data_IF_235852662557
#
_entry.id   IF_235852662557
#
_cell.length_a   1.000
_cell.length_b   1.000
_cell.length_c   1.000
_cell.angle_alpha   90.00
_cell.angle_beta   90.00
_cell.angle_gamma   90.00
#
_symmetry.space_group_name_H-M   'P 1'
#
loop_
_entity.id
_entity.type
_entity.pdbx_description
1 polymer ?
#
# COMPACT_ATOMS: atom_id res chain seq x y z
N UNK A 1 16.67 18.38 -18.10
CA UNK A 1 16.41 18.08 -19.59
C UNK A 1 17.09 16.60 -19.40
N UNK A 2 16.35 15.29 -20.18
CA UNK A 2 16.16 14.04 -20.49
C UNK A 2 17.31 13.49 -20.86
N UNK A 3 18.08 14.40 -21.84
CA UNK A 3 19.37 13.99 -21.96
C UNK A 3 20.53 14.47 -21.65
N UNK A 4 20.36 15.29 -20.76
CA UNK A 4 21.26 15.73 -19.72
C UNK A 4 21.74 15.14 -18.46
N UNK A 5 20.31 14.12 -18.08
CA UNK A 5 20.67 12.78 -16.73
C UNK A 5 19.23 12.31 -16.98
N UNK A 6 19.11 11.36 -17.92
CA UNK A 6 18.57 10.32 -18.53
C UNK A 6 18.08 9.49 -16.66
N UNK A 7 18.40 9.35 -15.74
CA UNK A 7 17.99 8.50 -14.68
C UNK A 7 17.82 9.69 -13.43
N UNK A 8 17.63 10.71 -13.68
CA UNK A 8 17.03 11.63 -12.74
C UNK A 8 15.93 12.60 -13.34
N UNK A 9 15.16 12.81 -12.16
CA UNK A 9 13.90 13.90 -12.53
C UNK A 9 13.59 14.82 -11.78
N UNK A 10 13.44 16.27 -11.97
CA UNK A 10 13.34 17.26 -10.95
C UNK A 10 12.13 18.18 -11.58
N UNK A 11 11.05 18.27 -10.61
CA UNK A 11 9.76 18.64 -10.66
C UNK A 11 9.48 19.68 -10.04
N UNK A 12 8.79 21.05 -10.21
CA UNK A 12 8.50 22.03 -9.27
C UNK A 12 7.17 22.86 -9.38
N UNK A 13 6.52 22.72 -8.89
CA UNK A 13 4.92 23.72 -8.91
C UNK A 13 5.12 24.70 -8.00
N UNK A 14 4.75 26.02 -8.02
CA UNK A 14 4.58 26.83 -6.82
C UNK A 14 3.21 27.40 -7.14
N UNK A 15 2.39 27.31 -6.05
CA UNK A 15 1.33 28.13 -5.93
C UNK A 15 1.16 28.80 -4.62
N UNK A 16 1.35 29.83 -4.26
CA UNK A 16 1.46 30.07 -2.68
C UNK A 16 0.54 31.64 -2.67
N UNK A 17 -0.01 32.05 -1.71
CA UNK A 17 -0.70 33.23 -1.49
C UNK A 17 -1.05 33.23 -0.15
N UNK A 18 -0.94 34.79 0.48
CA UNK A 18 -1.66 34.45 1.93
C UNK A 18 -2.61 35.10 2.12
N UNK A 19 -3.36 34.33 3.23
CA UNK A 19 -4.89 34.41 3.48
C UNK A 19 -5.69 35.77 3.10
N UNK A 20 -4.35 36.82 3.67
CA UNK A 20 -4.87 38.36 3.66
C UNK A 20 -5.49 38.60 2.39
N UNK A 21 -4.56 38.51 1.49
CA UNK A 21 -3.84 38.99 0.45
C UNK A 21 -5.20 38.59 -0.62
N UNK A 22 -5.19 37.21 -0.37
CA UNK A 22 -6.89 36.60 -1.00
C UNK A 22 -7.88 37.22 -0.99
N UNK A 23 -8.51 37.67 0.68
CA UNK A 23 -9.82 38.36 0.71
C UNK A 23 -9.66 39.28 0.80
N UNK A 24 -8.51 40.05 0.47
CA UNK A 24 -8.28 41.68 0.22
C UNK A 24 -8.50 42.52 -1.18
N UNK A 25 -8.24 41.35 -1.98
CA UNK A 25 -7.72 42.00 -3.81
C UNK A 25 -9.05 41.21 -4.16
N UNK A 26 -9.19 43.08 -4.87
CA UNK A 26 -10.88 43.44 -5.36
C UNK A 26 -10.83 42.76 -6.92
N UNK A 27 -9.51 42.47 -7.27
CA UNK A 27 -9.64 41.49 -8.82
C UNK A 27 -10.19 40.27 -8.63
N UNK A 28 -10.30 39.48 -6.99
CA UNK A 28 -10.19 38.11 -7.26
C UNK A 28 -11.99 38.52 -6.64
N UNK A 29 -12.50 39.24 -6.31
CA UNK A 29 -14.22 39.64 -6.04
C UNK A 29 -14.41 39.08 -7.66
N UNK A 30 -14.54 38.96 -8.52
CA UNK A 30 -15.18 39.26 -9.70
C UNK A 30 -14.65 38.04 -10.67
N UNK A 31 -14.32 36.98 -9.74
CA UNK A 31 -13.58 35.85 -10.40
C UNK A 31 -14.27 34.61 -9.32
N UNK A 32 -14.92 34.15 -9.71
CA UNK A 32 -15.63 33.03 -9.21
C UNK A 32 -15.19 32.25 -9.09
N UNK A 33 -14.35 31.40 -9.93
CA UNK A 33 -12.88 30.57 -9.81
C UNK A 33 -12.15 30.24 -8.80
N UNK A 34 -11.39 31.83 -8.56
CA UNK A 34 -10.42 32.02 -7.79
C UNK A 34 -10.96 32.37 -6.21
N UNK A 35 -12.02 32.80 -5.99
CA UNK A 35 -13.01 32.17 -4.90
C UNK A 35 -13.46 31.15 -4.46
N UNK A 36 -13.82 30.14 -5.57
CA UNK A 36 -13.71 29.23 -5.33
C UNK A 36 -12.62 27.98 -4.55
N UNK A 37 -11.21 28.72 -5.54
CA UNK A 37 -10.45 27.84 -4.99
C UNK A 37 -10.08 28.22 -3.21
N UNK A 38 -10.39 27.18 -2.39
CA UNK A 38 -10.25 26.76 -0.66
C UNK A 38 -9.23 26.23 -0.73
N UNK A 39 -8.04 25.74 -1.86
CA UNK A 39 -7.12 25.49 -1.33
C UNK A 39 -5.59 25.88 -2.64
N UNK A 40 -4.69 25.74 -1.75
CA UNK A 40 -3.60 26.33 -3.07
C UNK A 40 -2.30 24.63 -2.21
N UNK A 41 -1.75 25.00 -3.56
CA UNK A 41 -0.54 23.38 -3.18
C UNK A 41 0.16 23.88 -4.15
N UNK A 42 1.88 23.51 -3.05
CA UNK A 42 2.72 23.51 -3.78
C UNK A 42 3.84 22.58 -3.54
N UNK A 43 4.29 21.82 -4.68
CA UNK A 43 5.17 20.68 -4.47
C UNK A 43 6.42 21.15 -4.98
N UNK A 44 7.29 20.22 -4.75
CA UNK A 44 8.76 19.98 -5.24
C UNK A 44 9.03 18.82 -5.40
N UNK A 45 9.50 18.28 -5.96
CA UNK A 45 9.87 15.87 -5.96
C UNK A 45 10.72 16.28 -6.79
N UNK A 46 11.74 15.63 -6.51
CA UNK A 46 13.28 14.51 -7.04
C UNK A 46 13.42 13.52 -6.99
N UNK A 47 13.62 13.16 -8.01
CA UNK A 47 13.86 11.50 -8.10
C UNK A 47 15.19 11.32 -9.03
N UNK A 48 15.84 9.61 -8.84
CA UNK A 48 17.14 9.19 -9.28
C UNK A 48 16.77 8.02 -9.02
N UNK A 49 17.33 7.49 -10.24
CA UNK A 49 17.64 5.84 -10.49
C UNK A 49 18.49 5.96 -10.87
N UNK A 50 19.10 4.62 -9.95
CA UNK A 50 20.70 3.58 -10.18
C UNK A 50 20.25 2.58 -10.86
N UNK A 51 20.43 2.22 -11.82
CA UNK A 51 19.90 0.73 -12.28
C UNK A 51 20.91 -0.05 -12.53
N UNK A 52 22.03 -0.09 -11.94
CA UNK A 52 23.37 -0.80 -11.85
C UNK A 52 23.28 -1.31 -10.35
N UNK A 53 22.87 -0.81 -9.59
CA UNK A 53 22.83 -0.67 -8.06
C UNK A 53 21.02 -1.47 -7.80
N UNK A 54 20.43 -0.99 -8.82
CA UNK A 54 19.38 -1.77 -8.64
C UNK A 54 18.52 -1.05 -7.24
N UNK A 55 18.74 0.64 -7.33
CA UNK A 55 18.22 1.56 -6.18
C UNK A 55 17.36 2.36 -7.13
N UNK A 56 16.32 2.92 -6.22
CA UNK A 56 15.47 4.76 -6.78
C UNK A 56 15.62 5.13 -5.57
N UNK A 57 15.83 6.66 -5.85
CA UNK A 57 15.59 7.66 -4.67
C UNK A 57 14.63 8.39 -4.83
N UNK A 58 13.63 8.87 -4.54
CA UNK A 58 12.92 10.29 -4.30
C UNK A 58 12.77 10.62 -3.18
N UNK A 59 12.09 12.09 -3.47
CA UNK A 59 12.17 12.99 -2.08
C UNK A 59 11.00 14.25 -2.57
N UNK A 60 10.15 14.19 -1.58
CA UNK A 60 9.45 15.34 -2.36
C UNK A 60 8.94 15.91 -1.08
N UNK A 61 8.85 17.60 -1.36
CA UNK A 61 8.15 18.59 -0.50
C UNK A 61 6.42 18.85 -0.74
N UNK A 62 5.95 19.29 0.24
CA UNK A 62 4.55 19.00 -0.41
C UNK A 62 3.99 20.32 0.71
N UNK A 63 3.63 21.65 -0.01
CA UNK A 63 2.79 22.55 1.19
C UNK A 63 1.22 22.91 0.13
N UNK A 64 0.54 22.43 1.26
CA UNK A 64 -1.14 22.80 1.06
C UNK A 64 -1.46 23.78 1.89
N UNK A 65 -2.39 24.69 1.26
CA UNK A 65 -2.54 25.86 2.54
C UNK A 65 -4.26 26.18 1.90
N UNK A 66 -5.09 26.14 2.81
CA UNK A 66 -6.59 26.19 3.07
C UNK A 66 -6.60 27.69 2.99
N UNK A 67 -7.35 28.38 2.39
CA UNK A 67 -7.59 29.62 2.60
C UNK A 67 -8.58 29.98 3.75
N UNK A 68 -10.03 29.02 3.89
CA UNK A 68 -11.04 29.16 4.57
C UNK A 68 -10.74 29.60 6.10
N UNK A 69 -9.66 28.86 6.74
CA UNK A 69 -9.44 28.55 7.74
C UNK A 69 -8.10 28.81 7.92
N UNK A 70 -7.30 29.60 6.76
CA UNK A 70 -5.62 29.90 7.23
C UNK A 70 -4.82 28.84 8.00
N UNK A 71 -5.22 27.22 7.19
CA UNK A 71 -4.47 25.89 7.70
C UNK A 71 -3.73 26.20 6.92
N UNK A 72 -2.64 25.26 6.99
CA UNK A 72 -1.09 25.53 6.28
C UNK A 72 -0.68 23.76 6.40
N UNK A 73 -0.83 22.76 5.65
CA UNK A 73 -0.29 21.47 5.85
C UNK A 73 0.85 21.61 5.42
N UNK A 74 1.65 21.04 5.64
CA UNK A 74 3.26 20.97 4.92
C UNK A 74 4.35 19.47 5.44
N UNK A 75 4.65 18.90 4.55
CA UNK A 75 5.23 17.53 4.37
C UNK A 75 6.19 17.87 3.69
N UNK A 76 7.54 17.73 4.37
CA UNK A 76 9.27 18.02 4.22
C UNK A 76 9.96 17.46 5.35
N UNK A 77 10.74 16.43 4.71
CA UNK A 77 10.90 15.47 3.57
C UNK A 77 9.23 14.48 3.68
N UNK A 78 9.12 14.06 2.48
CA UNK A 78 8.82 12.61 2.23
C UNK A 78 9.72 12.34 1.13
N UNK A 79 10.36 11.06 1.95
CA UNK A 79 11.61 10.55 1.10
C UNK A 79 11.05 9.17 1.01
N UNK A 80 11.30 8.68 -0.09
CA UNK A 80 11.32 6.94 -0.94
C UNK A 80 12.69 6.75 -0.84
N UNK A 81 13.10 5.55 -0.25
CA UNK A 81 14.06 4.91 -0.99
C UNK A 81 13.44 2.87 -1.50
N UNK A 82 14.03 2.87 -2.87
CA UNK A 82 13.16 1.59 -2.86
C UNK A 82 14.69 0.92 -3.58
N UNK A 83 14.89 -0.41 -2.94
CA UNK A 83 15.42 -1.39 -3.78
C UNK A 83 14.94 -2.25 -5.12
N UNK A 84 14.78 -2.31 -6.14
CA UNK A 84 14.40 -3.52 -6.92
C UNK A 84 14.54 -4.75 -6.32
N UNK A 85 14.11 -5.74 -6.67
CA UNK A 85 13.91 -7.37 -6.69
C UNK A 85 15.22 -7.46 -6.63
N UNK A 86 15.65 -8.03 -5.67
CA UNK A 86 17.18 -9.11 -5.66
C UNK A 86 17.29 -10.74 -5.26
N UNK A 87 17.79 -11.60 -5.73
CA UNK A 87 18.19 -12.83 -5.03
C UNK A 87 19.21 -12.88 -4.59
N UNK A 88 19.25 -12.82 -3.55
CA UNK A 88 21.01 -12.20 -2.56
C UNK A 88 21.64 -14.03 -2.38
N UNK A 89 20.85 -15.02 -2.80
CA UNK A 89 21.48 -16.49 -2.91
C UNK A 89 21.54 -16.92 -4.06
N UNK A 90 21.43 -16.43 -5.27
CA UNK A 90 21.67 -16.41 -6.63
C UNK A 90 23.05 -16.67 -7.43
N UNK A 91 24.00 -18.15 -7.41
CA UNK A 91 25.19 -18.24 -7.98
C UNK A 91 25.18 -17.30 -8.87
N UNK A 92 26.24 -16.93 -8.97
CA UNK A 92 27.46 -15.79 -10.30
C UNK A 92 27.27 -16.69 -11.66
N UNK A 93 27.68 -17.80 -11.44
CA UNK A 93 28.11 -18.91 -12.32
C UNK A 93 27.37 -20.74 -11.94
N UNK A 94 25.91 -20.27 -12.36
CA UNK A 94 25.08 -21.68 -12.03
C UNK A 94 25.37 -22.41 -13.11
N UNK A 95 25.74 -23.92 -12.95
CA UNK A 95 25.80 -25.01 -13.78
C UNK A 95 25.07 -26.11 -13.24
N UNK A 96 23.77 -26.24 -14.22
CA UNK A 96 22.63 -27.41 -13.71
C UNK A 96 21.39 -26.12 -13.44
N UNK A 97 20.05 -26.87 -12.86
CA UNK A 97 19.76 -26.16 -12.67
C UNK A 97 19.26 -25.62 -11.36
N UNK A 98 18.61 -24.45 -11.20
CA UNK A 98 18.23 -23.23 -10.52
C UNK A 98 17.97 -23.95 -8.80
N UNK A 99 18.81 -23.90 -7.79
CA UNK A 99 17.89 -24.66 -6.76
C UNK A 99 16.87 -23.47 -6.10
N UNK A 100 16.59 -24.50 -4.82
CA UNK A 100 15.24 -23.89 -4.21
C UNK A 100 15.59 -22.41 -3.66
N UNK A 101 16.71 -22.14 -3.38
CA UNK A 101 17.25 -20.66 -2.36
C UNK A 101 17.43 -20.14 -3.60
N UNK A 102 17.87 -20.19 -4.24
CA UNK A 102 18.15 -19.65 -5.75
C UNK A 102 16.96 -18.13 -5.78
N UNK A 103 15.76 -19.01 -6.24
CA UNK A 103 14.65 -18.39 -6.10
C UNK A 103 14.46 -17.57 -5.14
N UNK A 104 14.50 -17.48 -3.54
CA UNK A 104 14.33 -16.50 -2.97
C UNK A 104 14.98 -15.34 -3.22
N UNK A 105 13.40 -14.17 -3.48
CA UNK A 105 13.52 -12.70 -3.62
C UNK A 105 13.34 -11.86 -2.34
N UNK A 106 14.07 -10.60 -2.51
CA UNK A 106 13.92 -9.90 -1.24
C UNK A 106 14.20 -8.40 -2.06
N UNK A 107 12.83 -7.79 -1.76
CA UNK A 107 12.68 -6.44 -2.02
C UNK A 107 13.08 -5.52 -0.45
N UNK A 108 13.16 -4.06 -0.34
CA UNK A 108 13.11 -3.35 0.26
C UNK A 108 12.62 -2.13 -0.35
N UNK A 109 11.65 -1.07 0.94
CA UNK A 109 11.43 0.31 0.85
C UNK A 109 11.41 0.47 1.82
N UNK A 110 11.96 1.58 2.00
CA UNK A 110 12.28 2.41 2.89
C UNK A 110 11.92 4.04 3.14
N UNK A 111 10.76 4.62 4.13
CA UNK A 111 10.24 5.88 3.57
C UNK A 111 10.27 6.42 4.92
N UNK A 112 10.79 7.62 4.90
CA UNK A 112 10.92 9.02 5.47
C UNK A 112 9.90 10.55 5.46
N UNK A 113 9.08 10.34 6.58
CA UNK A 113 7.76 11.09 6.48
C UNK A 113 8.23 12.00 7.83
N UNK A 114 7.76 13.08 7.65
CA UNK A 114 7.98 14.37 8.22
C UNK A 114 6.76 15.20 8.15
N UNK A 115 5.76 15.82 8.64
CA UNK A 115 4.56 16.46 8.46
C UNK A 115 4.24 17.08 9.57
N UNK A 116 2.89 18.47 8.87
CA UNK A 116 3.01 19.14 9.72
C UNK A 116 1.29 19.71 9.50
N UNK A 117 0.42 20.04 10.22
CA UNK A 117 -0.50 20.66 9.91
C UNK A 117 -1.07 21.40 11.07
N UNK A 118 -0.67 22.82 10.83
CA UNK A 118 -1.03 23.71 11.66
C UNK A 118 -1.24 25.54 11.16
N UNK A 119 -1.81 26.44 11.83
CA UNK A 119 -2.11 27.68 10.71
C UNK A 119 -1.10 28.47 10.54
N UNK A 120 -0.36 29.22 9.70
CA UNK A 120 0.05 29.98 8.68
C UNK A 120 0.71 30.62 9.58
N UNK A 121 0.26 31.81 10.49
CA UNK A 121 0.93 32.24 11.26
C UNK A 121 1.65 32.07 12.50
N UNK A 122 1.80 30.06 12.89
CA UNK A 122 2.43 29.62 13.86
C UNK A 122 3.25 28.61 12.93
N UNK A 123 3.91 28.60 11.79
CA UNK A 123 4.75 27.28 11.04
C UNK A 123 5.52 27.34 11.58
N UNK A 124 6.16 28.60 11.83
CA UNK A 124 7.82 28.67 11.98
C UNK A 124 7.70 29.16 13.66
N UNK A 125 6.53 28.66 14.16
CA UNK A 125 7.24 28.88 16.08
C UNK A 125 6.96 27.17 16.00
N UNK A 126 6.69 26.25 15.34
CA UNK A 126 6.43 24.95 15.70
C UNK A 126 7.96 24.40 15.78
N UNK A 127 8.14 23.35 16.67
CA UNK A 127 9.33 22.87 17.06
C UNK A 127 9.59 21.72 16.45
N UNK A 128 9.99 21.40 15.19
CA UNK A 128 10.51 20.45 14.59
C UNK A 128 10.08 18.98 15.08
N UNK A 129 10.25 19.13 16.22
CA UNK A 129 10.53 17.52 17.12
C UNK A 129 9.37 17.33 17.94
N UNK A 130 9.08 17.90 18.50
CA UNK A 130 7.58 17.78 19.06
C UNK A 130 6.59 18.27 18.66
N UNK A 131 6.10 19.48 17.57
CA UNK A 131 5.40 19.66 16.97
C UNK A 131 4.89 18.93 15.59
N UNK A 132 6.01 18.60 15.28
CA UNK A 132 5.84 17.42 13.99
C UNK A 132 5.80 16.27 13.82
N UNK A 133 4.78 15.70 12.99
CA UNK A 133 4.94 14.12 12.97
C UNK A 133 6.06 13.49 11.72
N UNK A 134 6.94 12.53 12.65
CA UNK A 134 7.88 12.43 12.10
C UNK A 134 7.84 10.69 12.57
N UNK A 135 8.44 9.96 11.04
CA UNK A 135 8.53 8.57 11.60
C UNK A 135 9.49 8.33 9.86
N UNK A 136 9.58 7.25 10.59
CA UNK A 136 10.26 5.87 9.44
C UNK A 136 9.25 4.68 8.67
N UNK A 137 9.50 4.29 7.76
CA UNK A 137 8.89 2.82 7.38
C UNK A 137 9.70 2.24 6.98
N UNK A 138 9.81 0.93 7.11
CA UNK A 138 10.79 -0.38 6.23
C UNK A 138 9.76 -1.23 6.22
N UNK A 139 9.73 -1.38 5.14
CA UNK A 139 9.11 -3.09 4.14
C UNK A 139 10.01 -3.61 3.16
N UNK A 140 10.28 -5.13 3.95
CA UNK A 140 10.61 -5.94 3.63
C UNK A 140 9.74 -6.91 3.21
N UNK A 141 9.64 -7.35 2.10
CA UNK A 141 8.88 -8.65 1.71
C UNK A 141 10.12 -9.30 0.82
N UNK A 142 9.92 -10.26 1.62
CA UNK A 142 10.88 -11.92 0.61
C UNK A 142 9.72 -13.16 0.35
N UNK A 143 10.04 -13.11 -0.87
CA UNK A 143 8.91 -13.86 -1.24
C UNK A 143 9.95 -15.46 -2.52
N UNK A 144 9.79 -16.13 -2.84
CA UNK A 144 10.18 -17.46 -3.66
C UNK A 144 8.82 -17.75 -4.61
N UNK A 145 9.51 -18.64 -5.57
CA UNK A 145 8.65 -19.07 -6.70
C UNK A 145 8.97 -20.13 -6.85
N UNK A 146 8.33 -20.93 -6.29
CA UNK A 146 9.03 -22.69 -7.18
C UNK A 146 7.33 -23.09 -7.89
N UNK A 147 7.73 -24.11 -8.84
CA UNK A 147 6.92 -24.97 -9.38
C UNK A 147 6.83 -26.38 -8.82
N UNK A 148 6.03 -27.08 -8.17
CA UNK A 148 5.88 -28.31 -7.91
C UNK A 148 5.26 -29.33 -8.52
N UNK A 149 5.65 -30.56 -9.52
CA UNK A 149 5.52 -31.65 -10.11
C UNK A 149 4.74 -30.88 -11.30
N UNK A 150 5.53 -29.97 -11.66
CA UNK A 150 5.66 -29.30 -13.10
C UNK A 150 4.50 -28.47 -13.69
N UNK A 151 3.20 -28.51 -12.34
CA UNK A 151 2.22 -28.22 -13.18
C UNK A 151 1.70 -26.79 -11.85
N UNK A 152 2.06 -27.11 -10.90
CA UNK A 152 1.81 -26.38 -9.26
C UNK A 152 2.60 -25.02 -9.26
N UNK A 153 2.40 -23.43 -9.87
CA UNK A 153 3.29 -22.72 -9.13
C UNK A 153 2.92 -22.40 -7.91
N UNK A 154 3.50 -22.57 -6.92
CA UNK A 154 3.56 -21.96 -5.33
C UNK A 154 4.42 -21.01 -5.06
N UNK A 155 3.86 -20.10 -4.43
CA UNK A 155 4.90 -18.33 -3.80
C UNK A 155 4.37 -18.41 -2.65
N UNK A 156 5.62 -18.56 -1.58
CA UNK A 156 5.46 -18.30 -0.38
C UNK A 156 5.88 -17.01 -0.22
N UNK A 157 5.13 -15.93 0.36
CA UNK A 157 5.64 -14.70 0.91
C UNK A 157 5.55 -14.12 2.08
N UNK A 158 6.69 -13.72 2.38
CA UNK A 158 6.73 -13.14 4.47
C UNK A 158 6.62 -11.83 4.06
N UNK A 159 5.79 -10.86 4.53
CA UNK A 159 6.02 -9.55 4.54
C UNK A 159 6.22 -9.04 5.64
N UNK A 160 7.66 -7.98 6.50
CA UNK A 160 7.86 -7.44 6.99
C UNK A 160 7.82 -6.20 7.25
N UNK A 161 7.20 -5.53 7.99
CA UNK A 161 6.97 -4.00 7.94
C UNK A 161 7.70 -3.43 9.82
N UNK A 162 8.49 -2.76 9.33
CA UNK A 162 8.72 -1.64 10.54
C UNK A 162 8.55 -0.11 10.75
N UNK A 163 8.24 0.19 12.03
CA UNK A 163 7.73 1.92 11.73
C UNK A 163 8.67 2.09 13.27
N UNK A 164 9.53 3.31 12.88
CA UNK A 164 10.16 4.36 13.77
C UNK A 164 9.43 5.71 13.73
N UNK A 165 8.75 5.43 15.22
CA UNK A 165 8.06 6.71 15.40
C UNK A 165 8.75 7.22 16.74
N UNK A 166 8.84 8.86 16.62
CA UNK A 166 9.70 9.89 17.52
C UNK A 166 8.51 10.21 18.91
N UNK A 167 7.15 9.74 18.83
CA UNK A 167 6.24 9.77 20.10
C UNK A 167 5.30 8.61 20.00
N UNK A 168 4.90 8.53 21.44
CA UNK A 168 4.17 7.51 21.88
C UNK A 168 2.77 8.74 22.80
N UNK A 169 1.48 8.07 22.50
CA UNK A 169 0.30 8.65 22.96
C UNK A 169 -0.16 7.64 24.17
N UNK A 170 -0.18 7.99 25.16
CA UNK A 170 -1.27 6.88 26.15
C UNK A 170 -2.57 8.04 26.10
N UNK A 171 -3.87 7.49 26.27
CA UNK A 171 -5.01 8.37 26.18
C UNK A 171 -5.19 7.60 27.45
N UNK A 172 -5.95 8.52 28.28
CA UNK A 172 -6.91 8.00 29.01
C UNK A 172 -7.82 9.16 29.28
N UNK A 173 -9.48 8.64 30.05
CA UNK A 173 -10.63 9.42 29.92
C UNK A 173 -10.74 10.26 31.65
N UNK A 174 -10.84 12.01 31.30
CA UNK A 174 -11.31 12.50 32.64
C UNK A 174 -12.29 12.37 32.60
N UNK A 175 -13.03 11.70 34.08
CA UNK A 175 -14.30 11.72 34.16
C UNK A 175 -14.73 13.28 34.78
N UNK A 176 -13.58 14.29 35.31
CA UNK A 176 -14.35 15.21 35.84
C UNK A 176 -14.75 16.27 34.49
N UNK A 177 -13.55 16.07 33.28
CA UNK A 177 -14.03 17.20 32.32
C UNK A 177 -14.68 16.24 31.50
N UNK A 178 -14.84 14.77 31.59
CA UNK A 178 -16.11 14.11 30.46
C UNK A 178 -15.49 14.38 28.81
N UNK A 179 -13.78 14.02 29.13
CA UNK A 179 -12.97 14.22 27.83
C UNK A 179 -12.09 13.32 27.96
N UNK A 180 -11.45 12.73 26.49
CA UNK A 180 -10.12 12.25 26.72
C UNK A 180 -8.85 13.12 26.30
N UNK A 181 -8.03 12.69 27.55
CA UNK A 181 -6.34 13.71 28.04
C UNK A 181 -5.36 12.39 27.32
N UNK A 182 -4.66 12.81 26.81
CA UNK A 182 -3.34 12.83 25.79
C UNK A 182 -2.25 12.88 26.68
N UNK A 183 -1.93 11.83 27.15
CA UNK A 183 0.06 12.15 27.83
C UNK A 183 0.72 11.44 26.16
N UNK A 184 1.80 12.54 26.13
CA UNK A 184 2.95 11.91 25.46
C UNK A 184 4.68 11.87 25.74
N UNK A 185 4.52 10.81 25.22
CA UNK A 185 6.12 10.79 25.49
C UNK A 185 6.76 10.88 24.53
N UNK A 186 8.09 11.64 24.40
CA UNK A 186 8.58 11.54 23.16
C UNK A 186 10.03 10.75 23.54
N UNK A 187 10.58 9.95 22.40
CA UNK A 187 11.84 9.17 22.18
C UNK A 187 11.43 8.30 21.33
N UNK A 188 12.72 7.74 20.78
CA UNK A 188 12.67 6.63 20.06
C UNK A 188 11.56 5.03 20.14
N UNK A 189 11.08 5.23 19.18
CA UNK A 189 9.80 3.97 19.55
C UNK A 189 9.63 3.19 18.19
N UNK A 190 9.89 1.99 18.61
CA UNK A 190 10.13 0.64 17.26
C UNK A 190 8.89 0.08 17.31
N UNK A 191 8.21 -0.16 16.07
CA UNK A 191 7.42 -0.90 15.95
C UNK A 191 6.98 -1.85 14.58
N UNK A 192 6.79 -3.13 14.97
CA UNK A 192 7.25 -4.02 13.76
C UNK A 192 5.60 -4.67 13.36
N UNK A 193 5.67 -5.25 12.69
CA UNK A 193 4.46 -6.45 12.23
C UNK A 193 4.60 -7.40 10.96
N UNK A 194 4.24 -8.54 11.13
CA UNK A 194 4.71 -9.15 9.76
C UNK A 194 3.58 -9.88 9.19
N UNK A 195 3.24 -10.54 8.26
CA UNK A 195 2.10 -11.40 7.67
C UNK A 195 2.85 -12.84 6.83
N UNK A 196 2.28 -13.77 6.68
CA UNK A 196 2.88 -15.02 6.26
C UNK A 196 1.48 -15.09 5.06
N UNK A 197 1.85 -15.37 3.52
CA UNK A 197 1.42 -16.02 2.73
C UNK A 197 1.94 -17.14 1.80
N UNK A 198 0.44 -17.53 1.25
CA UNK A 198 0.96 -18.89 0.05
C UNK A 198 0.46 -19.00 -1.08
N UNK A 199 0.68 -18.37 -1.64
CA UNK A 199 -0.07 -18.34 -2.80
C UNK A 199 -0.09 -19.99 -4.40
N UNK A 200 -0.82 -20.96 -4.36
CA UNK A 200 -1.04 -21.75 -5.60
C UNK A 200 -1.51 -21.66 -6.52
N UNK A 201 -1.00 -21.78 -7.99
CA UNK A 201 -1.66 -21.53 -9.04
C UNK A 201 -1.15 -22.59 -10.27
N UNK A 202 -2.41 -23.11 -11.12
CA UNK A 202 -1.80 -24.11 -12.33
C UNK A 202 -2.59 -23.28 -13.09
N UNK A 203 -2.40 -23.71 -14.66
CA UNK A 203 -3.14 -23.56 -15.72
C UNK A 203 -3.42 -25.18 -16.38
N UNK A 204 -5.10 -25.19 -16.69
CA UNK A 204 -5.47 -26.39 -17.43
C UNK A 204 -5.92 -25.72 -18.82
N UNK A 205 -5.89 -26.44 -19.58
CA UNK A 205 -5.72 -26.64 -20.66
C UNK A 205 -7.09 -26.99 -21.22
N UNK A 206 -8.03 -27.15 -21.81
CA UNK A 206 -8.76 -28.10 -22.73
C UNK A 206 -9.03 -27.21 -24.01
N UNK A 207 -9.04 -28.61 -24.94
CA UNK A 207 -9.05 -27.93 -26.53
C UNK A 207 -10.27 -28.80 -26.86
N UNK A 208 -11.42 -28.03 -27.48
CA UNK A 208 -12.43 -28.40 -27.66
C UNK A 208 -12.86 -28.25 -29.72
N UNK A 209 -13.50 -29.16 -30.51
CA UNK A 209 -14.13 -29.06 -31.46
C UNK A 209 -15.46 -29.14 -31.77
N UNK A 210 -16.19 -28.03 -32.16
CA UNK A 210 -17.35 -28.09 -32.04
C UNK A 210 -18.07 -29.06 -33.42
N UNK A 211 -18.58 -30.13 -32.54
CA UNK A 211 -19.41 -31.53 -33.44
C UNK A 211 -20.07 -30.70 -34.34
N UNK A 212 -20.81 -29.35 -34.62
CA UNK A 212 -21.83 -28.96 -35.55
C UNK A 212 -21.26 -28.18 -36.55
N UNK A 213 -20.35 -28.34 -36.43
CA UNK A 213 -19.63 -27.46 -37.58
C UNK A 213 -18.17 -27.94 -38.19
N UNK A 214 -18.67 -28.96 -38.85
CA UNK A 214 -17.63 -30.23 -39.14
C UNK A 214 -16.81 -29.75 -40.48
N UNK A 215 -17.66 -28.96 -41.26
CA UNK A 215 -16.69 -28.04 -42.76
C UNK A 215 -16.06 -27.16 -42.27
N UNK A 216 -15.82 -26.42 -40.81
CA UNK A 216 -14.95 -25.22 -40.41
C UNK A 216 -13.99 -25.77 -40.02
N UNK A 217 -12.74 -25.71 -40.07
CA UNK A 217 -11.78 -26.16 -38.75
C UNK A 217 -11.58 -25.02 -37.80
N UNK A 218 -12.61 -25.41 -37.07
CA UNK A 218 -12.56 -24.10 -35.34
C UNK A 218 -12.17 -25.26 -34.73
N UNK A 219 -10.77 -24.68 -33.70
CA UNK A 219 -10.91 -25.03 -32.56
C UNK A 219 -10.95 -23.81 -31.65
N UNK A 220 -11.73 -24.53 -30.49
CA UNK A 220 -11.62 -23.67 -29.07
C UNK A 220 -10.92 -24.09 -28.17
N UNK A 221 -9.73 -22.95 -27.65
CA UNK A 221 -9.24 -23.32 -26.53
C UNK A 221 -9.60 -22.93 -25.31
N UNK A 222 -10.08 -23.70 -24.31
CA UNK A 222 -10.39 -22.78 -23.51
C UNK A 222 -8.90 -23.17 -22.27
N UNK A 223 -8.41 -22.04 -21.15
CA UNK A 223 -8.19 -22.10 -20.07
C UNK A 223 -8.47 -21.63 -19.05
N UNK A 224 -8.48 -22.68 -17.63
CA UNK A 224 -8.99 -22.56 -16.84
C UNK A 224 -7.45 -22.48 -15.29
N UNK A 225 -7.78 -21.19 -14.80
CA UNK A 225 -6.49 -20.84 -14.13
C UNK A 225 -6.68 -20.95 -12.62
N UNK A 226 -7.75 -21.96 -11.65
CA UNK A 226 -7.69 -22.04 -10.51
C UNK A 226 -6.19 -22.00 -9.77
N UNK A 227 -6.72 -20.99 -8.63
CA UNK A 227 -5.80 -20.65 -7.78
C UNK A 227 -6.18 -20.63 -5.76
N UNK A 228 -5.51 -20.32 -4.96
CA UNK A 228 -5.88 -21.07 -3.45
C UNK A 228 -4.76 -20.00 -2.95
N UNK A 229 -4.99 -19.40 -2.42
CA UNK A 229 -4.14 -18.32 -1.09
C UNK A 229 -4.04 -18.69 0.21
N UNK A 230 -3.41 -18.91 0.81
CA UNK A 230 -3.68 -18.79 2.35
C UNK A 230 -2.30 -17.42 2.95
N UNK A 231 -3.39 -16.36 3.68
CA UNK A 231 -2.69 -15.73 4.45
C UNK A 231 -3.31 -15.63 6.05
N UNK A 232 -2.02 -15.19 6.96
CA UNK A 232 -2.01 -14.77 8.03
C UNK A 232 -1.34 -14.29 8.67
N UNK A 233 -2.03 -13.62 9.84
CA UNK A 233 -1.18 -12.31 10.41
C UNK A 233 -1.44 -12.57 12.13
N UNK A 234 -0.27 -12.19 12.88
CA UNK A 234 -0.55 -12.31 14.62
C UNK A 234 -1.63 -11.38 15.01
N UNK A 235 -2.10 -11.35 16.26
CA UNK A 235 -3.00 -10.18 16.33
C UNK A 235 -1.85 -9.50 17.39
N UNK A 236 -1.74 -8.10 16.32
CA UNK A 236 -0.46 -6.97 17.01
C UNK A 236 -1.67 -6.38 18.38
N UNK A 237 -2.76 -6.53 18.71
CA UNK A 237 -3.60 -5.81 19.70
C UNK A 237 -3.22 -6.87 21.31
N UNK A 238 -2.45 -7.95 21.10
CA UNK A 238 -1.98 -8.59 21.82
C UNK A 238 -1.10 -7.81 23.14
N UNK A 239 -0.84 -8.07 24.49
CA UNK A 239 0.24 -7.52 25.13
C UNK A 239 1.61 -7.56 25.09
N UNK A 240 2.04 -8.53 24.40
CA UNK A 240 3.26 -8.96 24.37
C UNK A 240 3.85 -8.05 23.30
N UNK A 241 3.33 -7.15 22.60
CA UNK A 241 3.71 -6.53 21.33
C UNK A 241 3.84 -5.02 22.01
N UNK A 242 2.69 -4.61 22.93
CA UNK A 242 2.54 -3.72 23.76
C UNK A 242 2.41 -2.23 23.00
N UNK A 243 1.68 -2.46 21.24
CA UNK A 243 1.40 -1.21 20.54
C UNK A 243 -0.30 -0.60 21.63
N UNK A 244 -0.88 -1.60 21.88
CA UNK A 244 -1.85 -1.08 22.00
C UNK A 244 -2.51 -1.11 23.52
N UNK A 245 -3.39 -0.08 23.88
CA UNK A 245 -3.96 -0.38 25.52
C UNK A 245 -5.42 -0.05 25.47
N UNK A 246 -6.01 0.43 26.54
CA UNK A 246 -7.21 0.54 26.77
C UNK A 246 -7.51 1.44 27.17
N UNK A 247 -8.36 2.46 27.35
CA UNK A 247 -9.25 3.32 28.59
C UNK A 247 -11.02 2.78 28.42
N UNK A 248 -11.34 3.27 29.61
CA UNK A 248 -12.60 2.91 30.23
C UNK A 248 -13.27 4.25 30.11
N UNK A 249 -14.31 4.58 29.43
CA UNK A 249 -15.08 6.04 28.75
C UNK A 249 -15.94 6.15 29.38
N UNK A 250 -16.37 6.58 30.63
CA UNK A 250 -17.99 7.15 31.36
C UNK A 250 -18.55 7.91 30.75
N UNK A 251 -19.32 8.33 30.36
CA UNK A 251 -20.62 9.19 29.02
C UNK A 251 -21.79 8.90 29.62
N UNK A 252 -22.32 9.70 30.36
CA UNK A 252 -23.44 9.80 30.96
C UNK A 252 -24.19 8.61 31.89
N UNK A 253 -23.22 7.68 32.12
CA UNK A 253 -23.17 6.57 33.06
C UNK A 253 -23.62 5.21 32.17
N UNK A 254 -23.10 5.34 31.21
CA UNK A 254 -22.56 4.43 29.83
C UNK A 254 -20.98 4.38 30.01
N UNK A 255 -20.75 2.96 30.69
CA UNK A 255 -19.24 2.67 30.66
C UNK A 255 -18.96 1.94 29.09
N UNK A 256 -17.82 2.51 28.46
CA UNK A 256 -17.26 1.75 27.31
C UNK A 256 -16.15 1.82 27.28
N UNK A 257 -15.24 0.49 26.97
CA UNK A 257 -14.51 0.43 26.81
C UNK A 257 -13.36 0.70 25.51
N UNK A 258 -13.06 1.45 25.26
CA UNK A 258 -12.37 1.77 24.30
C UNK A 258 -10.81 1.43 24.04
N UNK A 259 -10.49 0.72 23.18
CA UNK A 259 -9.24 0.00 22.78
C UNK A 259 -8.35 0.85 21.32
N UNK A 260 -7.41 1.24 21.68
CA UNK A 260 -6.79 2.34 21.30
C UNK A 260 -5.04 1.79 20.84
N UNK A 261 -4.79 2.25 19.94
CA UNK A 261 -3.05 2.17 19.18
C UNK A 261 -2.13 3.25 20.21
N UNK A 262 -0.96 3.32 21.01
CA UNK A 262 -0.51 4.34 21.23
C UNK A 262 0.18 5.55 19.60
N UNK A 263 0.29 4.99 18.81
CA UNK A 263 0.65 5.33 17.37
C UNK A 263 -0.51 5.55 16.69
N UNK A 264 -1.67 5.93 17.19
CA UNK A 264 -2.63 6.32 16.14
C UNK A 264 -2.64 7.65 15.98
N UNK A 265 -2.55 7.99 14.24
CA UNK A 265 -2.78 9.20 14.11
C UNK A 265 -1.80 9.73 13.68
N UNK A 266 -0.80 8.88 13.68
CA UNK A 266 0.94 9.43 13.06
C UNK A 266 1.62 9.24 11.73
N UNK A 267 2.21 9.45 11.05
CA UNK A 267 2.31 9.67 9.92
C UNK A 267 2.50 8.58 8.95
N UNK A 268 2.65 7.21 9.66
CA UNK A 268 2.55 5.86 9.19
C UNK A 268 1.80 4.98 10.31
N UNK A 269 0.84 4.43 9.78
CA UNK A 269 -0.57 3.50 10.61
C UNK A 269 0.23 2.67 11.54
N UNK A 270 -0.51 2.46 12.51
CA UNK A 270 0.23 1.49 13.62
C UNK A 270 -0.31 0.09 12.76
N UNK A 271 0.46 -0.97 13.27
CA UNK A 271 -0.26 -2.40 12.70
C UNK A 271 -1.92 -2.40 13.04
N UNK A 272 -2.34 -2.97 12.45
CA UNK A 272 -3.73 -3.77 12.18
C UNK A 272 -4.18 -4.84 13.87
N UNK A 273 -5.02 -4.26 14.35
CA UNK A 273 -5.13 -5.14 15.31
C UNK A 273 -6.36 -6.37 15.06
N UNK A 274 -6.16 -7.27 15.73
CA UNK A 274 -6.68 -8.63 15.29
C UNK A 274 -6.15 -9.76 14.87
N UNK A 275 -6.54 -10.72 15.30
CA UNK A 275 -5.86 -12.20 14.22
C UNK A 275 -6.46 -12.06 13.13
N UNK A 276 -5.38 -12.18 11.97
CA UNK A 276 -5.74 -12.19 10.43
C UNK A 276 -5.65 -13.62 9.96
N UNK A 277 -6.47 -13.87 9.47
CA UNK A 277 -6.54 -15.16 8.40
C UNK A 277 -7.55 -15.14 7.48
N UNK A 278 -6.75 -15.71 6.08
CA UNK A 278 -7.70 -15.60 4.89
C UNK A 278 -7.08 -16.74 4.30
N UNK A 279 -8.41 -17.25 3.22
CA UNK A 279 -7.86 -18.21 2.80
C UNK A 279 -9.27 -17.88 1.53
N UNK A 280 -8.10 -17.68 0.16
CA UNK A 280 -8.82 -17.36 -1.27
C UNK A 280 -8.97 -18.53 -1.92
N UNK A 281 -9.88 -19.24 -2.81
CA UNK A 281 -10.09 -19.52 -3.81
C UNK A 281 -10.51 -18.71 -4.99
N UNK A 282 -10.06 -19.03 -6.44
CA UNK A 282 -10.10 -18.19 -7.81
C UNK A 282 -10.41 -18.82 -8.61
N UNK A 283 -10.98 -18.96 -9.34
CA UNK A 283 -11.16 -19.50 -11.14
C UNK A 283 -11.26 -18.56 -12.12
N UNK A 284 -10.32 -17.99 -12.67
CA UNK A 284 -10.07 -17.51 -14.05
C UNK A 284 -10.34 -18.27 -15.21
N UNK A 285 -11.07 -18.09 -16.52
CA UNK A 285 -11.51 -19.05 -17.23
C UNK A 285 -11.40 -17.72 -18.59
N UNK A 286 -10.62 -18.10 -19.77
CA UNK A 286 -10.36 -17.59 -20.73
C UNK A 286 -10.54 -18.60 -21.87
N UNK A 287 -11.16 -18.09 -22.58
CA UNK A 287 -12.29 -18.72 -24.26
C UNK A 287 -11.59 -18.14 -25.63
N UNK A 288 -10.54 -18.67 -26.22
CA UNK A 288 -10.01 -18.22 -27.71
C UNK A 288 -10.53 -19.29 -28.68
N UNK A 289 -11.47 -18.93 -29.94
CA UNK A 289 -11.46 -19.69 -31.09
C UNK A 289 -10.56 -19.70 -32.02
N UNK A 290 -10.26 -20.39 -32.37
CA UNK A 290 -9.28 -20.67 -34.04
C UNK A 290 -9.93 -20.86 -34.72
N UNK A 291 -10.01 -20.43 -36.14
CA UNK A 291 -10.73 -20.94 -36.90
C UNK A 291 -10.01 -20.42 -38.57
N UNK A 292 -10.11 -20.78 -39.69
CA UNK A 292 -9.85 -20.72 -40.94
C UNK A 292 -10.55 -19.57 -41.77
N UNK A 293 -10.38 -18.56 -42.30
CA UNK A 293 -11.06 -17.94 -42.80
C UNK A 293 -10.99 -18.15 -44.78
N UNK A 294 -11.94 -17.45 -45.28
CA UNK A 294 -12.04 -17.58 -46.47
C UNK A 294 -10.60 -18.11 -47.21
N UNK A 295 -9.75 -17.13 -47.05
CA UNK A 295 -8.55 -17.20 -47.38
C UNK A 295 -7.50 -18.34 -47.23
N UNK A 296 -7.62 -19.21 -46.39
CA UNK A 296 -6.87 -19.86 -45.70
C UNK A 296 -6.16 -19.52 -44.41
N UNK A 297 -6.13 -18.09 -43.97
CA UNK A 297 -5.70 -17.89 -43.38
C UNK A 297 -6.26 -18.20 -41.38
N UNK A 298 -5.48 -18.02 -40.81
CA UNK A 298 -5.99 -18.83 -39.57
C UNK A 298 -6.02 -17.18 -38.60
N UNK A 299 -7.37 -16.99 -38.23
CA UNK A 299 -7.54 -16.29 -37.37
C UNK A 299 -8.13 -16.45 -35.95
N UNK A 300 -7.34 -15.67 -34.61
CA UNK A 300 -7.89 -16.17 -33.69
C UNK A 300 -8.99 -15.07 -33.03
N UNK A 301 -9.98 -15.45 -32.63
CA UNK A 301 -11.11 -14.34 -31.74
C UNK A 301 -11.12 -15.05 -30.50
N UNK A 302 -11.24 -13.81 -29.21
CA UNK A 302 -11.38 -14.12 -28.48
C UNK A 302 -12.55 -14.19 -27.89
N UNK A 303 -13.58 -15.33 -27.78
CA UNK A 303 -15.22 -15.27 -27.34
C UNK A 303 -15.19 -14.55 -25.55
N UNK A 304 -14.14 -15.43 -24.37
CA UNK A 304 -14.26 -14.47 -23.10
C UNK A 304 -12.61 -14.46 -23.25
N UNK A 305 -12.56 -12.96 -22.67
CA UNK A 305 -11.15 -12.59 -22.50
C UNK A 305 -11.00 -12.92 -20.82
N UNK A 306 -11.47 -12.61 -19.95
CA UNK A 306 -11.82 -13.03 -18.61
C UNK A 306 -12.91 -13.56 -18.50
N UNK A 307 -13.09 -14.47 -17.20
CA UNK A 307 -14.05 -14.65 -16.69
C UNK A 307 -13.90 -15.17 -15.27
N UNK A 308 -14.00 -14.59 -14.27
CA UNK A 308 -13.37 -15.12 -13.09
C UNK A 308 -14.16 -14.80 -11.89
N UNK A 309 -14.13 -15.93 -11.16
CA UNK A 309 -15.25 -16.30 -9.73
C UNK A 309 -14.05 -16.57 -8.59
N UNK A 310 -14.30 -16.18 -7.59
CA UNK A 310 -13.69 -16.19 -6.50
C UNK A 310 -14.36 -15.91 -4.93
N UNK A 311 -14.30 -17.04 -3.63
CA UNK A 311 -14.72 -16.83 -3.07
C UNK A 311 -13.89 -16.87 -1.47
N UNK A 312 -13.91 -16.50 -0.49
CA UNK A 312 -13.01 -16.41 0.52
C UNK A 312 -13.68 -16.93 1.27
N UNK A 313 -12.91 -17.34 2.61
CA UNK A 313 -12.97 -17.82 4.09
C UNK A 313 -12.32 -16.65 5.15
N UNK A 314 -12.76 -16.63 5.62
CA UNK A 314 -11.97 -15.54 7.26
C UNK A 314 -11.91 -16.47 7.98
N UNK A 315 -10.98 -16.68 8.06
CA UNK A 315 -10.66 -17.78 9.38
C UNK A 315 -10.55 -17.52 11.10
N UNK A 316 -10.55 -16.08 11.02
CA UNK A 316 -10.57 -15.19 12.37
C UNK A 316 -11.83 -14.31 12.75
N UNK A 317 -12.43 -14.51 11.67
CA UNK A 317 -13.89 -13.87 11.66
C UNK A 317 -15.08 -15.03 12.67
N UNK A 318 -15.59 -14.81 13.80
CA UNK A 318 -17.09 -15.41 14.36
C UNK A 318 -18.52 -15.90 13.67
N UNK A 319 -18.36 -14.55 13.01
CA UNK A 319 -19.80 -14.61 12.20
C UNK A 319 -19.85 -14.46 10.84
N UNK A 320 -20.40 -15.37 10.14
CA UNK A 320 -20.14 -15.23 8.34
C UNK A 320 -18.61 -14.92 7.87
N UNK A 321 -18.08 -16.43 7.82
CA UNK A 321 -16.68 -16.50 7.75
C UNK A 321 -16.45 -16.34 6.36
N UNK A 322 -17.20 -16.47 5.48
CA UNK A 322 -17.65 -16.35 3.97
C UNK A 322 -17.85 -15.13 3.47
N UNK A 323 -16.98 -15.09 2.07
CA UNK A 323 -17.43 -13.68 1.52
C UNK A 323 -18.92 -13.90 0.34
N UNK A 324 -19.07 -13.04 -0.32
CA UNK A 324 -19.99 -13.37 -1.23
C UNK A 324 -19.25 -13.60 -2.45
N UNK A 325 -19.76 -13.76 -3.32
CA UNK A 325 -18.93 -14.95 -4.36
C UNK A 325 -19.18 -14.07 -5.63
#
# INVERSE_FOLDING_TARGET
DPKASPNSTFSASVNFATSSYERTNIGNMYNSQAMSQNTKTSSVSYSRNFPDQHLSISASGNIAQTMRDSSIAVTLPDMTISLSTIFPFKRKHAVGDEKWYEKISVRYTGRVKNSIKTKDNLLFKKNLIRDWENGMQHEIPVSATFTLFKYFNVTPTVNYTERWYTRKVKKDWDDEQGKEVNDTTYGFHRVYDYSASLGINTKVYGMYKPLFMKKKEIQIRHVITPSISFSAAPDFTSSRFGYYDSYIKDQNGIRDTVQYSYYAGQVFSPPSGGKQGLISFNISNNLEMKFKDKNDSIRKVSLIDDLSMGISYNTAAQVRPWSDL
#
